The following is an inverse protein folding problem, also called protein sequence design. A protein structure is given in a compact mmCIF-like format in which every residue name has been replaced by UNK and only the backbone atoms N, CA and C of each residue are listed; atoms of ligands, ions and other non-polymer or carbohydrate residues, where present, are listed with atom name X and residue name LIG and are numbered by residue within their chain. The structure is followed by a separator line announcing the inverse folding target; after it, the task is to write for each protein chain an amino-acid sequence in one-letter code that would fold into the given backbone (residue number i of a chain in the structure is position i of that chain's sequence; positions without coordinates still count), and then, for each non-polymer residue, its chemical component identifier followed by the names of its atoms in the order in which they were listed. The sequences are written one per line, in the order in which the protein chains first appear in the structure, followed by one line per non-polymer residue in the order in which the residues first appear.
data_IF_529863527049
#
_entry.id   IF_529863527049
#
_cell.length_a   1.000
_cell.length_b   1.000
_cell.length_c   1.000
_cell.angle_alpha   90.00
_cell.angle_beta   90.00
_cell.angle_gamma   90.00
#
_symmetry.space_group_name_H-M   'P 1'
#
loop_
_entity.id
_entity.type
_entity.pdbx_description
1 polymer ?
#
# COMPACT_ATOMS: atom_id res chain seq x y z
N UNK A 1 23.56 7.85 7.44
CA UNK A 1 22.90 7.82 8.20
C UNK A 1 22.77 9.37 8.85
N UNK A 2 21.84 9.69 9.54
CA UNK A 2 21.45 10.96 9.94
C UNK A 2 22.23 10.82 11.93
N UNK A 3 22.01 9.45 12.58
CA UNK A 3 22.29 9.64 13.61
C UNK A 3 23.96 9.23 13.46
N UNK A 4 24.77 9.91 14.06
CA UNK A 4 26.07 9.63 14.25
C UNK A 4 26.99 10.20 15.36
N UNK A 5 28.36 10.18 15.50
CA UNK A 5 28.89 10.36 17.01
C UNK A 5 28.98 11.60 17.37
N UNK A 6 28.30 12.52 16.36
CA UNK A 6 28.10 13.68 16.90
C UNK A 6 26.80 13.85 17.43
N UNK A 7 25.83 13.28 17.35
CA UNK A 7 24.09 13.21 17.94
C UNK A 7 24.50 12.24 18.71
N UNK A 8 25.37 11.24 19.17
CA UNK A 8 25.54 10.08 20.51
C UNK A 8 26.24 11.18 21.35
N UNK A 9 27.22 12.01 21.38
CA UNK A 9 27.75 12.94 22.70
C UNK A 9 26.82 14.06 22.98
N UNK A 10 26.18 14.35 21.99
CA UNK A 10 25.29 15.58 22.20
C UNK A 10 24.33 15.25 23.17
N UNK A 11 23.20 13.88 22.94
CA UNK A 11 22.39 13.22 23.77
C UNK A 11 22.71 12.69 25.11
N UNK A 12 24.12 12.18 25.08
CA UNK A 12 24.75 11.95 25.88
C UNK A 12 25.17 12.45 27.46
N UNK A 13 25.92 13.87 27.16
CA UNK A 13 25.44 14.87 27.53
C UNK A 13 24.34 15.71 27.74
N UNK A 14 23.09 15.53 27.14
CA UNK A 14 21.97 15.79 27.51
C UNK A 14 21.60 15.06 28.56
N UNK A 15 22.02 13.75 28.69
CA UNK A 15 21.31 12.59 29.71
C UNK A 15 22.03 12.96 31.03
N UNK A 16 23.50 12.96 30.72
CA UNK A 16 23.83 14.04 31.85
C UNK A 16 23.58 14.61 32.93
N UNK A 17 23.11 15.80 32.65
CA UNK A 17 22.80 17.02 32.52
C UNK A 17 21.64 17.09 33.49
N UNK A 18 20.74 15.77 33.18
CA UNK A 18 18.95 15.09 33.38
C UNK A 18 19.32 14.71 34.44
N UNK A 19 20.30 13.64 34.79
CA UNK A 19 20.64 13.23 36.29
C UNK A 19 20.92 13.59 36.94
N UNK A 20 21.88 14.43 36.83
CA UNK A 20 22.78 15.91 37.44
C UNK A 20 21.14 16.65 38.32
N UNK A 21 20.33 17.00 37.62
CA UNK A 21 19.82 18.00 38.05
C UNK A 21 18.86 17.44 38.84
N UNK A 22 18.43 15.77 38.49
CA UNK A 22 17.32 14.84 39.32
C UNK A 22 18.10 14.31 40.65
N UNK A 23 19.52 14.02 40.74
CA UNK A 23 19.93 14.60 41.90
C UNK A 23 19.85 15.36 42.57
N UNK A 24 20.34 16.41 42.26
CA UNK A 24 20.44 17.79 43.23
C UNK A 24 18.83 18.00 43.44
N UNK A 25 17.76 17.62 42.83
CA UNK A 25 16.35 17.97 42.94
C UNK A 25 15.48 16.90 43.84
N UNK A 26 16.84 15.48 44.25
CA UNK A 26 16.26 14.63 45.19
C UNK A 26 16.78 14.98 46.59
N UNK A 27 17.84 15.50 46.78
CA UNK A 27 18.68 15.85 48.20
C UNK A 27 18.36 17.00 48.43
N UNK A 28 17.13 17.62 48.09
CA UNK A 28 16.71 19.17 48.43
C UNK A 28 16.00 19.39 49.65
N UNK A 29 17.41 19.87 50.62
CA UNK A 29 16.98 20.30 51.94
C UNK A 29 17.18 22.07 51.58
N UNK A 30 16.30 22.88 52.47
CA UNK A 30 15.94 24.35 52.34
C UNK A 30 17.21 24.26 52.46
N UNK A 31 17.52 25.38 51.11
CA UNK A 31 18.85 26.17 50.67
C UNK A 31 19.44 26.08 49.45
N UNK A 32 19.35 25.03 48.33
CA UNK A 32 20.23 24.65 47.52
C UNK A 32 19.38 25.18 46.18
N UNK A 33 18.48 26.39 46.06
CA UNK A 33 17.50 26.81 44.93
C UNK A 33 17.95 26.81 43.91
N UNK A 34 19.13 28.06 43.99
CA UNK A 34 20.40 28.42 43.04
C UNK A 34 21.46 27.27 42.14
N UNK A 35 21.48 26.48 42.68
CA UNK A 35 22.14 25.78 42.03
C UNK A 35 21.22 24.37 41.21
N UNK A 36 19.85 24.00 42.05
CA UNK A 36 18.57 23.36 40.91
C UNK A 36 18.58 24.34 39.61
N UNK A 37 18.23 25.48 39.36
CA UNK A 37 18.23 26.65 38.75
C UNK A 37 19.30 26.69 37.85
N UNK A 38 20.70 26.89 38.02
CA UNK A 38 21.94 26.52 37.40
C UNK A 38 21.76 25.00 36.81
N UNK A 39 21.47 23.96 37.22
CA UNK A 39 21.53 22.53 36.23
C UNK A 39 20.60 22.49 35.36
N UNK A 40 19.71 23.16 35.31
CA UNK A 40 18.12 23.15 34.95
C UNK A 40 18.68 24.28 33.45
N UNK A 41 19.33 24.89 33.99
CA UNK A 41 19.60 26.38 32.80
C UNK A 41 20.95 24.96 31.74
N UNK A 42 21.66 24.51 32.43
CA UNK A 42 22.53 23.57 31.56
C UNK A 42 21.88 22.67 31.26
N UNK A 43 20.72 21.82 31.42
CA UNK A 43 20.22 20.91 30.91
C UNK A 43 19.34 21.74 29.43
N UNK A 44 18.57 22.71 30.11
CA UNK A 44 17.75 23.22 28.62
C UNK A 44 19.01 23.86 27.45
N UNK A 45 20.33 24.27 27.69
CA UNK A 45 21.29 24.80 26.73
C UNK A 45 21.57 23.64 26.20
N UNK A 46 21.45 22.47 26.87
CA UNK A 46 22.16 21.04 25.86
C UNK A 46 20.70 20.33 24.95
N UNK A 47 19.84 20.78 25.51
CA UNK A 47 18.52 20.09 25.13
C UNK A 47 18.13 20.84 23.80
N UNK A 48 18.50 22.20 24.08
CA UNK A 48 18.78 22.91 23.09
C UNK A 48 19.75 22.75 21.55
N UNK A 49 20.94 22.38 22.26
CA UNK A 49 22.26 21.95 21.17
C UNK A 49 21.77 20.63 20.65
N UNK A 50 21.27 19.80 21.44
CA UNK A 50 21.17 18.62 20.64
C UNK A 50 19.75 18.72 19.51
N UNK A 51 18.31 19.75 20.02
CA UNK A 51 17.96 19.60 19.08
C UNK A 51 18.77 20.84 17.57
N UNK A 52 19.54 21.43 17.54
CA UNK A 52 20.20 21.96 16.74
C UNK A 52 21.17 21.43 15.95
N UNK A 53 21.65 20.36 16.63
CA UNK A 53 22.26 19.35 15.89
C UNK A 53 21.63 18.33 14.97
N UNK A 54 20.43 17.95 15.68
CA UNK A 54 19.74 17.21 15.11
C UNK A 54 18.76 17.46 13.45
N UNK A 55 18.57 19.05 13.86
CA UNK A 55 17.70 19.52 12.89
C UNK A 55 18.92 19.84 11.67
N UNK A 56 20.16 20.20 12.01
CA UNK A 56 21.21 20.17 10.98
C UNK A 56 21.52 19.09 10.52
N UNK A 57 21.76 18.07 10.96
CA UNK A 57 22.06 16.76 10.51
C UNK A 57 20.63 16.40 9.49
N UNK A 58 19.91 16.42 10.11
CA UNK A 58 18.88 16.03 9.12
C UNK A 58 18.33 17.32 7.48
N UNK A 59 18.33 18.39 8.02
CA UNK A 59 18.68 19.47 7.13
C UNK A 59 19.94 18.89 6.01
N UNK A 60 21.35 18.77 6.57
CA UNK A 60 21.81 18.34 5.37
C UNK A 60 21.74 17.01 4.57
N UNK A 61 21.37 15.95 5.17
CA UNK A 61 20.65 15.28 4.62
C UNK A 61 19.80 15.00 3.21
N UNK A 62 18.90 16.04 3.48
CA UNK A 62 17.82 16.47 2.97
C UNK A 62 18.48 16.98 1.60
N UNK A 63 19.52 18.19 2.05
CA UNK A 63 20.13 18.83 1.01
C UNK A 63 20.99 18.04 0.34
N UNK A 64 21.52 17.11 0.92
CA UNK A 64 22.52 15.96 -0.33
C UNK A 64 21.75 15.42 -1.10
N UNK A 65 20.33 14.77 -0.72
CA UNK A 65 19.65 14.03 -1.45
C UNK A 65 18.81 14.80 -2.63
N UNK A 66 18.69 15.88 -2.09
CA UNK A 66 17.83 16.42 -3.72
C UNK A 66 19.20 17.34 -4.24
N UNK A 67 20.27 17.66 -3.85
CA UNK A 67 21.39 17.42 -4.94
C UNK A 67 21.86 16.22 -5.23
N UNK A 68 21.64 15.25 -5.21
CA UNK A 68 21.63 14.00 -5.87
C UNK A 68 20.87 13.59 -6.64
N UNK A 69 19.56 14.59 -6.63
CA UNK A 69 18.09 14.38 -7.22
C UNK A 69 18.41 15.20 -8.60
N UNK A 70 18.83 16.42 -8.48
CA UNK A 70 19.02 17.77 -9.25
C UNK A 70 19.52 17.45 -10.32
N UNK A 71 20.92 16.88 -9.91
CA UNK A 71 22.56 16.45 -10.61
C UNK A 71 22.30 15.61 -11.86
N UNK A 72 21.48 14.45 -11.34
CA UNK A 72 21.57 13.24 -12.28
C UNK A 72 19.98 12.79 -12.75
N UNK A 73 19.13 13.40 -13.55
CA UNK A 73 17.73 13.49 -13.13
C UNK A 73 17.09 12.48 -13.94
N UNK A 74 18.12 12.19 -15.49
CA UNK A 74 17.90 11.33 -16.15
C UNK A 74 18.52 9.64 -15.79
N UNK A 75 19.13 9.51 -14.88
CA UNK A 75 20.11 8.22 -13.71
C UNK A 75 18.99 7.91 -12.94
N UNK A 76 18.19 9.20 -12.57
CA UNK A 76 17.24 9.04 -10.68
C UNK A 76 15.84 9.74 -10.68
N UNK A 77 15.50 8.99 -12.05
CA UNK A 77 13.93 9.39 -12.62
C UNK A 77 12.97 8.45 -12.01
N UNK A 78 13.76 7.70 -11.55
CA UNK A 78 12.62 6.79 -10.38
C UNK A 78 12.43 7.29 -8.25
N UNK A 79 13.22 8.19 -8.35
CA UNK A 79 13.76 8.80 -7.33
C UNK A 79 12.90 10.27 -7.40
N UNK A 80 12.89 10.75 -8.34
CA UNK A 80 12.44 11.88 -8.52
C UNK A 80 10.72 12.04 -8.60
N UNK A 81 10.40 10.60 -9.29
CA UNK A 81 8.84 10.46 -9.03
C UNK A 81 8.64 10.27 -7.76
N UNK A 82 9.00 9.58 -7.16
CA UNK A 82 8.99 9.16 -5.87
C UNK A 82 8.37 10.51 -5.31
N UNK A 83 9.61 11.62 -5.14
CA UNK A 83 9.42 13.00 -4.63
C UNK A 83 8.88 13.78 -4.93
N UNK A 84 7.99 13.52 -6.41
CA UNK A 84 6.66 13.99 -6.57
C UNK A 84 5.98 13.60 -6.37
N UNK A 85 5.46 12.34 -6.28
CA UNK A 85 4.22 11.66 -6.22
C UNK A 85 4.35 12.16 -4.14
N UNK A 86 5.36 11.98 -3.28
CA UNK A 86 5.41 12.42 -1.84
C UNK A 86 5.41 13.60 -1.72
N UNK A 87 5.29 14.29 -2.69
CA UNK A 87 5.32 16.16 -1.96
C UNK A 87 3.51 16.38 -3.08
N UNK A 88 3.47 15.48 -3.91
CA UNK A 88 1.97 16.20 -3.95
C UNK A 88 0.71 15.71 -2.93
N UNK A 89 1.24 15.10 -2.09
CA UNK A 89 0.50 13.82 -1.05
C UNK A 89 0.45 12.39 -1.68
N UNK A 90 -0.27 11.92 -0.99
CA UNK A 90 -1.07 10.33 -1.75
C UNK A 90 -2.24 11.11 -2.05
N UNK A 91 -2.63 11.68 -3.14
CA UNK A 91 -3.87 12.05 -3.87
C UNK A 91 -4.20 10.79 -4.38
N UNK A 92 -4.79 10.04 -3.50
CA UNK A 92 -5.22 8.89 -4.04
C UNK A 92 -6.13 9.20 -6.00
N UNK A 93 -5.04 8.06 -6.18
CA UNK A 93 -5.21 7.84 -7.57
C UNK A 93 -6.31 8.37 -7.95
N UNK A 94 -7.14 9.74 -8.96
CA UNK A 94 -8.45 9.90 -8.97
C UNK A 94 -8.84 8.67 -10.09
N UNK A 95 -9.93 8.42 -9.12
CA UNK A 95 -10.69 6.86 -9.28
C UNK A 95 -11.23 7.69 -10.86
N UNK A 96 -10.35 6.66 -12.02
CA UNK A 96 -10.66 7.03 -13.44
C UNK A 96 -12.86 6.14 -12.86
N UNK A 97 -13.26 6.77 -12.86
CA UNK A 97 -14.65 7.11 -13.18
C UNK A 97 -14.73 7.17 -14.49
N UNK A 98 -14.35 7.42 -14.95
CA UNK A 98 -14.79 7.72 -16.56
C UNK A 98 -14.72 7.05 -17.71
N UNK A 99 -15.86 6.78 -18.10
CA UNK A 99 -16.81 5.59 -18.92
C UNK A 99 -16.97 6.47 -19.96
N UNK A 100 -17.24 5.76 -21.30
CA UNK A 100 -17.62 6.13 -22.51
C UNK A 100 -19.41 6.24 -22.64
N UNK A 101 -20.12 6.94 -23.23
CA UNK A 101 -21.30 7.19 -23.76
C UNK A 101 -21.11 6.27 -24.51
N UNK A 102 -22.71 6.28 -25.67
CA UNK A 102 -22.50 5.45 -26.69
C UNK A 102 -22.48 6.16 -27.71
N UNK A 103 -21.94 8.14 -27.71
CA UNK A 103 -21.86 8.64 -28.41
C UNK A 103 -20.12 8.83 -28.71
N UNK A 104 -19.26 8.14 -27.47
CA UNK A 104 -18.23 8.08 -27.37
C UNK A 104 -17.50 9.33 -26.62
N UNK A 105 -18.21 9.99 -25.99
CA UNK A 105 -17.92 11.09 -25.44
C UNK A 105 -17.19 10.44 -23.32
N UNK A 106 -16.73 11.15 -22.96
CA UNK A 106 -16.34 10.19 -21.96
C UNK A 106 -17.06 11.39 -20.90
N UNK A 107 -17.59 10.52 -20.21
CA UNK A 107 -18.51 10.57 -18.65
C UNK A 107 -17.75 10.28 -17.75
N UNK A 108 -17.50 11.54 -16.82
CA UNK A 108 -16.83 11.75 -14.97
C UNK A 108 -17.67 11.99 -14.00
N UNK A 109 -19.00 11.72 -14.18
CA UNK A 109 -20.01 12.26 -13.45
C UNK A 109 -20.37 10.93 -12.73
N UNK A 110 -20.63 10.88 -11.54
CA UNK A 110 -20.73 9.44 -10.73
C UNK A 110 -22.20 9.14 -10.91
N UNK A 111 -23.39 10.12 -11.23
CA UNK A 111 -24.90 9.90 -11.45
C UNK A 111 -24.85 9.30 -12.64
N UNK A 112 -23.95 9.86 -13.58
CA UNK A 112 -23.97 10.14 -15.07
C UNK A 112 -23.35 8.72 -15.42
N UNK A 113 -22.92 7.83 -14.83
CA UNK A 113 -21.72 7.42 -15.24
C UNK A 113 -22.86 5.70 -14.81
N UNK A 114 -23.25 6.09 -13.05
CA UNK A 114 -24.29 5.29 -12.42
C UNK A 114 -25.59 4.83 -13.96
N UNK A 115 -25.90 6.15 -14.47
CA UNK A 115 -27.02 5.78 -15.24
C UNK A 115 -26.75 5.23 -16.71
N UNK A 116 -25.43 5.21 -17.17
CA UNK A 116 -25.13 5.03 -17.73
C UNK A 116 -24.93 3.22 -17.87
N UNK A 117 -24.43 2.57 -16.87
CA UNK A 117 -24.43 1.25 -16.32
C UNK A 117 -25.66 0.59 -16.67
N UNK A 118 -26.94 1.27 -15.39
CA UNK A 118 -28.09 1.08 -16.19
C UNK A 118 -28.27 0.71 -16.71
N UNK A 119 -28.28 1.93 -18.26
CA UNK A 119 -29.04 1.47 -19.55
C UNK A 119 -27.96 0.60 -20.35
N UNK A 120 -26.83 0.17 -20.14
CA UNK A 120 -25.88 -0.85 -20.26
C UNK A 120 -26.60 -2.16 -20.23
N UNK A 121 -26.79 -2.43 -18.79
CA UNK A 121 -27.47 -3.96 -18.55
C UNK A 121 -28.83 -4.19 -19.25
N UNK A 122 -29.53 -2.72 -19.28
CA UNK A 122 -30.95 -3.18 -19.60
C UNK A 122 -30.93 -3.77 -21.11
N UNK A 123 -30.18 -2.78 -21.61
CA UNK A 123 -29.76 -3.28 -23.45
C UNK A 123 -29.38 -4.71 -23.06
N UNK A 124 -27.91 -5.10 -22.35
CA UNK A 124 -27.64 -6.33 -22.48
C UNK A 124 -28.86 -7.61 -22.04
N UNK A 125 -29.56 -7.09 -20.83
CA UNK A 125 -30.77 -8.42 -19.97
C UNK A 125 -31.77 -8.54 -21.24
N UNK A 126 -32.25 -7.32 -21.88
CA UNK A 126 -33.46 -7.00 -22.62
C UNK A 126 -33.53 -7.70 -23.79
N UNK A 127 -32.43 -8.02 -24.33
CA UNK A 127 -31.73 -8.01 -25.85
C UNK A 127 -31.38 -9.84 -25.85
N UNK A 128 -31.16 -10.50 -24.55
CA UNK A 128 -31.42 -11.53 -24.35
C UNK A 128 -32.63 -12.26 -24.17
N UNK A 129 -33.61 -11.71 -23.14
CA UNK A 129 -35.30 -11.96 -22.67
C UNK A 129 -35.45 -11.60 -24.02
N UNK A 130 -35.62 -11.24 -25.30
CA UNK A 130 -36.91 -11.39 -26.52
C UNK A 130 -36.52 -12.70 -27.23
N UNK A 131 -35.08 -13.01 -27.54
CA UNK A 131 -34.40 -13.98 -28.21
C UNK A 131 -34.72 -15.56 -27.75
N UNK A 132 -34.44 -16.03 -26.16
CA UNK A 132 -34.58 -16.91 -25.48
C UNK A 132 -35.84 -17.44 -24.82
N UNK A 133 -36.91 -16.86 -24.99
CA UNK A 133 -38.10 -17.65 -24.29
C UNK A 133 -39.00 -17.65 -25.53
N UNK A 134 -38.58 -17.63 -26.76
CA UNK A 134 -39.02 -18.74 -27.97
C UNK A 134 -38.43 -19.96 -28.15
N UNK A 135 -37.53 -19.90 -27.56
CA UNK A 135 -36.65 -21.28 -28.03
C UNK A 135 -36.49 -22.24 -26.88
N UNK A 136 -37.41 -22.66 -25.56
CA UNK A 136 -37.45 -23.30 -24.55
C UNK A 136 -38.44 -24.21 -24.63
N UNK A 137 -38.76 -24.82 -25.63
CA UNK A 137 -39.15 -26.79 -25.48
C UNK A 137 -38.64 -27.38 -24.58
N UNK A 138 -38.77 -26.99 -22.85
CA UNK A 138 -37.91 -27.91 -22.48
C UNK A 138 -38.30 -29.29 -22.74
N UNK A 139 -37.18 -30.15 -23.36
CA UNK A 139 -37.79 -31.84 -23.29
C UNK A 139 -38.07 -31.91 -22.02
N UNK A 140 -39.05 -32.92 -21.92
CA UNK A 140 -39.46 -32.99 -20.65
C UNK A 140 -39.05 -34.65 -19.67
N UNK A 141 -38.24 -34.78 -20.60
CA UNK A 141 -36.62 -35.98 -20.23
C UNK A 141 -35.71 -35.89 -19.73
N UNK A 142 -35.86 -34.81 -19.09
CA UNK A 142 -34.12 -34.59 -18.00
C UNK A 142 -34.28 -34.51 -16.97
N UNK A 143 -35.78 -34.44 -16.54
CA UNK A 143 -35.79 -34.69 -15.16
C UNK A 143 -35.53 -36.07 -14.10
N UNK A 144 -35.36 -36.90 -15.07
CA UNK A 144 -34.68 -38.24 -13.98
C UNK A 144 -33.14 -38.32 -14.13
N UNK A 145 -32.27 -38.11 -12.78
CA UNK A 145 -31.54 -38.58 -12.63
C UNK A 145 -30.53 -38.03 -11.83
N UNK A 146 -30.69 -36.60 -12.07
CA UNK A 146 -29.27 -36.16 -11.46
C UNK A 146 -29.61 -34.92 -10.40
N UNK A 147 -30.28 -35.31 -8.91
CA UNK A 147 -30.45 -34.33 -8.28
C UNK A 147 -28.70 -34.53 -7.53
N UNK A 148 -28.04 -33.13 -7.49
CA UNK A 148 -26.55 -33.11 -7.42
C UNK A 148 -26.70 -33.19 -5.77
N UNK A 149 -26.31 -33.91 -5.09
CA UNK A 149 -26.38 -34.25 -3.54
C UNK A 149 -25.09 -32.96 -3.12
N UNK A 150 -25.45 -32.53 -1.60
CA UNK A 150 -24.53 -31.46 -0.65
C UNK A 150 -23.52 -32.24 -0.54
N UNK A 151 -23.18 -33.71 -0.23
CA UNK A 151 -21.69 -34.28 -0.67
C UNK A 151 -20.83 -33.95 -1.81
N UNK A 152 -21.60 -34.26 -2.45
CA UNK A 152 -20.93 -34.41 -4.38
C UNK A 152 -20.27 -32.70 -4.41
N UNK A 153 -21.15 -31.62 -3.95
CA UNK A 153 -21.06 -30.37 -3.61
C UNK A 153 -19.62 -30.19 -2.39
N UNK A 154 -19.59 -30.92 -1.74
CA UNK A 154 -18.58 -30.79 -0.74
C UNK A 154 -17.60 -31.27 -1.21
N UNK A 155 -17.14 -32.68 -2.06
CA UNK A 155 -16.24 -33.52 -2.22
C UNK A 155 -15.72 -32.66 -3.46
N UNK A 156 -16.40 -32.08 -4.31
CA UNK A 156 -15.94 -31.28 -5.42
C UNK A 156 -14.98 -29.55 -5.04
N UNK A 157 -15.49 -29.42 -3.85
CA UNK A 157 -15.19 -28.04 -3.19
C UNK A 157 -13.93 -28.41 -2.69
N UNK A 158 -13.60 -29.43 -1.85
CA UNK A 158 -12.23 -30.18 -1.27
C UNK A 158 -11.46 -30.59 -2.13
N UNK A 159 -11.96 -30.63 -3.64
CA UNK A 159 -11.07 -31.85 -4.76
C UNK A 159 -10.37 -29.95 -5.55
N UNK A 160 -10.57 -28.47 -5.10
CA UNK A 160 -10.01 -27.51 -5.88
C UNK A 160 -8.95 -27.29 -5.38
N UNK A 161 -7.90 -26.74 -5.91
CA UNK A 161 -7.19 -26.09 -5.56
C UNK A 161 -7.10 -24.61 -5.08
N UNK A 162 -6.84 -24.63 -4.17
CA UNK A 162 -7.10 -22.60 -3.49
C UNK A 162 -6.37 -21.69 -3.93
N UNK A 163 -6.93 -21.21 -4.87
CA UNK A 163 -6.47 -19.77 -5.42
C UNK A 163 -6.01 -20.13 -7.20
N UNK A 164 -6.54 -20.97 -7.88
CA UNK A 164 -6.63 -21.10 -8.99
C UNK A 164 -8.14 -20.52 -9.72
N UNK A 165 -8.19 -19.87 -10.92
CA UNK A 165 -9.56 -19.43 -11.20
C UNK A 165 -9.77 -20.67 -11.96
N UNK A 166 -10.89 -21.21 -12.28
CA UNK A 166 -11.07 -22.48 -13.41
C UNK A 166 -11.34 -21.98 -14.69
N UNK A 167 -10.02 -22.17 -15.41
CA UNK A 167 -10.02 -21.87 -16.49
C UNK A 167 -10.56 -22.26 -17.62
N UNK A 168 -11.27 -22.02 -18.26
CA UNK A 168 -12.46 -21.67 -19.54
C UNK A 168 -11.85 -22.99 -20.67
N UNK A 169 -12.04 -24.30 -20.22
CA UNK A 169 -12.72 -25.30 -20.96
C UNK A 169 -11.40 -25.99 -21.28
N UNK A 170 -10.24 -27.22 -20.77
CA UNK A 170 -9.40 -28.16 -21.06
C UNK A 170 -9.94 -29.06 -21.13
N UNK A 171 -11.03 -29.53 -22.03
CA UNK A 171 -11.06 -30.54 -22.75
C UNK A 171 -10.01 -31.07 -23.98
N UNK A 172 -9.29 -31.68 -24.12
CA UNK A 172 -7.88 -32.45 -24.71
C UNK A 172 -6.51 -31.64 -24.44
N UNK A 173 -6.17 -32.66 -23.42
CA UNK A 173 -4.51 -33.02 -23.95
C UNK A 173 -4.28 -34.33 -22.78
N UNK A 174 -4.37 -35.64 -23.60
CA UNK A 174 -3.34 -36.41 -23.23
C UNK A 174 -2.06 -36.28 -23.53
N UNK A 175 -1.16 -35.74 -22.44
CA UNK A 175 0.28 -35.66 -22.44
C UNK A 175 0.99 -36.18 -21.84
N UNK A 176 1.65 -37.69 -21.73
CA UNK A 176 2.39 -38.25 -21.21
C UNK A 176 3.94 -37.47 -21.30
N UNK A 177 4.98 -37.61 -20.82
CA UNK A 177 6.27 -37.14 -20.87
C UNK A 177 6.95 -36.87 -19.99
N UNK A 178 8.08 -37.46 -19.41
CA UNK A 178 8.63 -37.25 -18.10
C UNK A 178 10.15 -36.11 -18.01
N UNK A 179 10.32 -35.57 -16.90
CA UNK A 179 11.08 -34.48 -16.88
C UNK A 179 12.26 -35.08 -18.12
N UNK A 180 13.09 -34.13 -18.88
CA UNK A 180 14.44 -34.88 -19.37
C UNK A 180 15.61 -33.96 -18.11
N UNK A 181 16.48 -35.15 -18.08
CA UNK A 181 17.44 -35.37 -17.47
C UNK A 181 18.82 -34.33 -17.95
N UNK A 182 19.09 -33.41 -17.13
CA UNK A 182 20.18 -32.57 -17.11
C UNK A 182 21.82 -33.58 -17.62
N UNK A 183 21.79 -33.55 -19.07
CA UNK A 183 23.43 -34.41 -19.11
C UNK A 183 24.20 -32.90 -19.76
N UNK A 184 25.20 -33.20 -18.47
CA UNK A 184 26.48 -32.85 -18.29
C UNK A 184 27.21 -33.58 -19.23
N UNK A 185 27.58 -32.73 -20.22
CA UNK A 185 29.41 -32.76 -21.09
C UNK A 185 29.11 -31.88 -22.11
#
# INVERSE_FOLDING_TARGET
MWWDDEVRVEVESKKKAWLDLLATKAGNFSGMNDEIERKKAEFRRLNKKVKEVFERKKKERTDKNDRRISDNFQVNIKMFWKLVGTARGNTKQPIMNAIRDENGCILNDEATNLNRWKEYFESVFMSKVSSELNELEIPKEVERGMEISVDEIMKAMKSMKAGKAATRDAKGWRGSGGRPAVHLV
#
